data_IF_438827188065
#
_entry.id   IF_438827188065
#
_cell.length_a   1.000
_cell.length_b   1.000
_cell.length_c   1.000
_cell.angle_alpha   90.00
_cell.angle_beta   90.00
_cell.angle_gamma   90.00
#
_symmetry.space_group_name_H-M   'P 1'
#
loop_
_entity.id
_entity.type
_entity.pdbx_description
1 polymer ?
#
# COMPACT_ATOMS: atom_id res chain seq x y z
N UNK A 1 -2.57 12.16 9.85
CA UNK A 1 -1.48 13.23 9.79
C UNK A 1 -0.74 12.96 8.42
N UNK A 2 -0.34 14.51 7.36
CA UNK A 2 0.02 13.88 6.44
C UNK A 2 1.73 13.52 7.02
N UNK A 3 2.14 12.53 6.33
CA UNK A 3 4.15 12.46 6.14
C UNK A 3 4.57 13.37 6.23
N UNK A 4 5.88 13.84 7.21
CA UNK A 4 6.31 14.65 6.28
C UNK A 4 7.51 14.77 5.68
N UNK A 5 7.51 15.93 4.75
CA UNK A 5 8.60 15.83 3.13
C UNK A 5 9.79 15.01 3.73
N UNK A 6 10.88 14.86 5.03
CA UNK A 6 11.73 14.33 5.28
C UNK A 6 12.00 13.00 5.67
N UNK A 7 10.62 12.31 5.88
CA UNK A 7 10.04 11.14 6.19
C UNK A 7 9.84 10.64 4.59
N UNK A 8 9.35 11.23 3.84
CA UNK A 8 8.61 10.17 2.73
C UNK A 8 9.72 9.80 1.67
N UNK A 9 11.17 9.89 1.82
CA UNK A 9 12.01 9.12 0.78
C UNK A 9 12.34 7.88 1.81
N UNK A 10 12.32 8.46 2.94
CA UNK A 10 12.82 6.61 4.24
C UNK A 10 11.24 5.55 3.67
N UNK A 11 10.02 5.81 3.61
CA UNK A 11 8.90 5.16 3.26
C UNK A 11 8.90 4.96 1.82
N UNK A 12 9.66 5.67 1.05
CA UNK A 12 10.01 4.87 -0.43
C UNK A 12 10.65 4.12 -0.64
N UNK A 13 11.94 4.32 0.34
CA UNK A 13 13.29 3.29 0.41
C UNK A 13 12.32 1.59 0.91
N UNK A 14 11.44 1.77 1.58
CA UNK A 14 11.25 1.22 2.62
C UNK A 14 10.18 0.11 1.84
N UNK A 15 9.28 0.89 0.91
CA UNK A 15 8.64 -0.34 0.16
C UNK A 15 9.15 -0.96 -0.95
N UNK A 16 10.52 -0.14 -1.69
CA UNK A 16 11.52 -1.00 -2.34
C UNK A 16 11.87 -2.20 -1.47
N UNK A 17 12.38 -1.95 -0.74
CA UNK A 17 13.51 -2.49 0.33
C UNK A 17 12.58 -4.14 1.09
N UNK A 18 11.12 -3.68 1.05
CA UNK A 18 9.79 -4.18 1.62
C UNK A 18 9.18 -4.56 1.45
N UNK A 19 9.19 -5.14 0.00
CA UNK A 19 7.95 -5.17 -0.95
C UNK A 19 7.39 -6.40 -0.44
N UNK A 20 7.38 -7.31 0.20
CA UNK A 20 6.95 -8.62 0.67
C UNK A 20 6.04 -8.21 2.06
N UNK A 21 6.33 -6.82 2.82
CA UNK A 21 5.70 -6.89 3.88
C UNK A 21 4.22 -7.53 3.89
N UNK A 22 3.72 -7.17 4.91
CA UNK A 22 2.22 -8.15 5.34
C UNK A 22 2.03 -7.28 5.65
N UNK A 23 0.12 -6.81 5.39
CA UNK A 23 -0.54 -5.79 5.63
C UNK A 23 -0.80 -5.59 7.24
N UNK A 24 -0.29 -6.41 8.18
CA UNK A 24 -0.17 -6.56 9.81
C UNK A 24 1.38 -6.08 10.09
N UNK A 25 2.28 -5.61 9.25
CA UNK A 25 3.71 -4.67 9.08
C UNK A 25 3.55 -3.79 8.47
N UNK A 26 2.59 -3.41 8.08
CA UNK A 26 2.40 -2.02 7.29
C UNK A 26 2.83 -0.92 8.20
N UNK A 27 3.51 0.29 8.35
CA UNK A 27 3.51 1.33 9.33
C UNK A 27 2.77 2.09 9.53
N UNK A 28 2.07 2.16 10.82
CA UNK A 28 0.60 2.50 11.52
C UNK A 28 0.56 4.66 11.11
N UNK A 29 2.23 4.76 10.48
CA UNK A 29 1.71 5.97 9.97
C UNK A 29 1.70 6.39 8.82
N UNK A 30 1.67 5.35 7.56
CA UNK A 30 1.43 5.31 6.50
C UNK A 30 -0.39 4.88 6.11
N UNK A 31 -0.87 4.05 7.37
CA UNK A 31 -1.95 3.67 7.46
C UNK A 31 -2.80 4.95 7.84
N UNK A 32 -3.09 5.84 8.66
CA UNK A 32 -3.50 6.89 9.52
C UNK A 32 -3.19 8.23 8.62
N UNK A 33 -2.05 8.21 7.49
CA UNK A 33 -2.27 9.02 6.59
C UNK A 33 -2.90 8.57 5.32
N UNK A 34 -2.87 7.16 5.03
CA UNK A 34 -3.92 7.23 3.88
C UNK A 34 -5.38 7.32 4.43
N UNK A 35 -5.78 6.89 5.45
CA UNK A 35 -7.15 7.16 5.93
C UNK A 35 -7.33 8.65 6.21
N UNK A 36 -6.66 9.72 6.29
CA UNK A 36 -7.21 11.26 6.41
C UNK A 36 -7.30 11.80 5.26
N UNK A 37 -6.46 11.52 4.64
CA UNK A 37 -6.82 12.01 2.59
C UNK A 37 -7.97 11.63 2.38
N UNK A 38 -8.66 12.13 1.41
CA UNK A 38 -9.89 12.14 0.80
C UNK A 38 -9.27 11.04 -0.46
N UNK A 39 -8.70 11.11 -1.41
CA UNK A 39 -7.76 10.58 -2.31
C UNK A 39 -6.02 10.54 -2.13
N UNK A 40 -5.32 9.35 -2.90
CA UNK A 40 -3.99 8.94 -2.58
C UNK A 40 -3.38 10.40 -2.75
N UNK A 41 -2.37 11.41 -1.67
CA UNK A 41 -1.36 12.25 -1.83
C UNK A 41 -0.74 11.64 -3.37
N UNK A 42 0.35 12.95 -4.01
CA UNK A 42 1.67 12.55 -4.73
C UNK A 42 2.53 11.37 -3.81
N UNK A 43 2.74 11.98 -2.86
CA UNK A 43 3.25 10.67 -2.36
C UNK A 43 2.64 9.24 -2.01
N UNK A 44 2.14 9.09 -1.89
CA UNK A 44 0.90 7.88 -1.63
C UNK A 44 0.91 7.10 -2.86
N UNK A 45 0.63 7.81 -4.06
CA UNK A 45 1.02 7.14 -5.07
C UNK A 45 2.46 6.94 -5.73
N UNK A 46 3.73 7.72 -5.23
CA UNK A 46 4.73 7.21 -5.33
C UNK A 46 5.45 6.09 -4.53
N UNK A 47 4.70 5.67 -3.24
CA UNK A 47 4.91 4.44 -2.22
C UNK A 47 4.30 3.42 -2.65
N UNK A 48 3.27 3.80 -3.02
CA UNK A 48 2.25 2.48 -3.56
C UNK A 48 2.92 1.84 -4.73
N UNK A 49 3.10 2.73 -5.90
CA UNK A 49 3.65 2.60 -7.26
C UNK A 49 5.19 1.63 -7.07
N UNK A 50 5.89 2.32 -6.20
CA UNK A 50 7.34 1.89 -5.71
C UNK A 50 6.90 -0.06 -5.29
N UNK A 51 6.30 0.57 -4.21
CA UNK A 51 6.11 -1.75 -3.45
C UNK A 51 5.34 -1.84 -4.57
N UNK A 52 4.55 -1.51 -4.99
CA UNK A 52 3.48 -2.65 -5.89
C UNK A 52 4.65 -3.11 -6.93
N UNK A 53 5.25 -1.94 -7.69
CA UNK A 53 6.28 -2.52 -8.92
C UNK A 53 7.50 -3.44 -8.62
N UNK A 54 8.22 -3.47 -7.56
CA UNK A 54 9.10 -4.35 -6.67
C UNK A 54 8.18 -5.62 -6.29
N UNK A 55 7.07 -5.55 -5.57
CA UNK A 55 6.20 -7.11 -5.36
C UNK A 55 6.34 -7.54 -6.62
N UNK A 56 5.82 -7.39 -7.31
CA UNK A 56 5.48 -7.55 -8.93
C UNK A 56 6.69 -8.24 -9.81
N UNK A 57 7.63 -7.46 -9.23
CA UNK A 57 8.65 -8.01 -10.26
C UNK A 57 9.49 -9.30 -9.24
N UNK A 58 9.65 -9.28 -7.91
CA UNK A 58 9.63 -10.28 -7.59
C UNK A 58 9.13 -11.45 -8.12
N UNK A 59 7.85 -11.01 -7.65
CA UNK A 59 6.60 -12.56 -7.75
C UNK A 59 6.55 -12.96 -9.19
N UNK A 60 6.59 -12.24 -9.97
CA UNK A 60 6.60 -12.60 -11.43
C UNK A 60 7.23 -12.12 -12.76
N UNK A 61 8.27 -11.24 -11.97
CA UNK A 61 9.69 -11.46 -13.03
C UNK A 61 9.76 -10.74 -14.44
N UNK A 62 8.68 -9.37 -14.37
CA UNK A 62 8.52 -8.60 -15.33
C UNK A 62 7.68 -7.83 -14.71
N UNK A 63 8.28 -5.87 -15.67
CA UNK A 63 7.27 -4.78 -15.20
C UNK A 63 6.05 -4.90 -15.78
N UNK A 64 5.09 -4.05 -15.29
CA UNK A 64 3.98 -3.73 -15.26
C UNK A 64 3.95 -2.24 -16.48
N UNK A 65 2.71 -2.05 -17.56
CA UNK A 65 2.62 -0.94 -17.55
C UNK A 65 1.71 0.18 -16.06
N UNK A 66 2.09 1.06 -16.78
CA UNK A 66 1.95 2.80 -15.94
C UNK A 66 0.15 2.45 -15.58
N UNK A 67 -0.63 2.11 -16.46
CA UNK A 67 -2.09 1.81 -16.51
C UNK A 67 -2.50 1.22 -15.32
N UNK A 68 -1.46 -0.03 -15.22
CA UNK A 68 -2.43 -1.44 -14.08
C UNK A 68 -1.23 -0.72 -13.20
N UNK A 69 -0.60 -0.19 -13.33
CA UNK A 69 0.21 0.59 -11.63
C UNK A 69 -1.02 1.68 -10.84
N UNK A 70 -1.66 2.45 -11.98
CA UNK A 70 -2.38 3.42 -11.62
C UNK A 70 -3.51 3.10 -10.93
N UNK A 71 -4.21 1.64 -11.31
CA UNK A 71 -5.33 1.05 -10.96
C UNK A 71 -5.02 0.35 -9.73
N UNK A 72 -3.54 -0.48 -9.36
CA UNK A 72 -3.25 -1.15 -8.45
C UNK A 72 -3.05 -0.15 -7.05
N UNK A 73 -2.48 1.47 -6.93
CA UNK A 73 -2.38 2.24 -6.27
C UNK A 73 -3.60 2.48 -5.52
N UNK A 74 -4.70 2.60 -6.51
CA UNK A 74 -6.01 2.80 -5.74
C UNK A 74 -6.94 1.82 -4.60
N UNK A 75 -6.66 0.01 -5.47
CA UNK A 75 -7.09 -1.09 -4.42
C UNK A 75 -6.47 -0.76 -3.22
N UNK A 76 -4.69 -0.82 -3.35
CA UNK A 76 -4.19 -0.72 -2.18
C UNK A 76 -4.31 0.24 -1.40
N UNK A 77 -4.50 1.34 -1.78
CA UNK A 77 -4.26 2.91 -0.86
C UNK A 77 -6.22 2.59 -0.18
N UNK A 78 -7.24 1.80 -0.92
CA UNK A 78 -8.47 1.45 -0.10
C UNK A 78 -8.19 0.43 1.17
N UNK A 79 -7.46 -0.31 0.49
CA UNK A 79 -6.61 -1.44 1.70
C UNK A 79 -6.36 -0.61 3.12
N UNK A 80 -5.44 0.11 2.54
CA UNK A 80 -4.48 0.77 3.76
C UNK A 80 -5.28 1.83 4.75
N UNK A 81 -6.57 2.39 4.45
CA UNK A 81 -7.86 2.98 4.66
C UNK A 81 -8.49 2.14 5.78
N UNK A 82 -8.67 0.87 5.17
CA UNK A 82 -9.63 -0.21 6.14
C UNK A 82 -8.52 -0.71 6.83
N UNK A 83 -7.67 -1.30 6.52
CA UNK A 83 -6.81 -1.38 7.89
C UNK A 83 -6.28 -0.42 8.86
N UNK A 84 -6.67 0.76 8.52
CA UNK A 84 -6.43 1.47 9.48
C UNK A 84 -7.74 1.93 10.75
N UNK A 85 -8.57 1.70 9.70
CA UNK A 85 -9.98 1.31 10.50
C UNK A 85 -10.13 0.42 11.35
N UNK A 86 -9.68 -0.75 10.70
CA UNK A 86 -9.59 -1.88 11.94
C UNK A 86 -8.65 -2.00 13.10
N UNK A 87 -7.73 -1.69 12.55
CA UNK A 87 -6.91 -1.36 14.16
C UNK A 87 -7.84 -0.11 15.02
N UNK A 88 -8.03 1.02 14.30
CA UNK A 88 -8.65 1.83 15.43
C UNK A 88 -9.29 1.08 16.04
N UNK A 89 -10.31 0.51 15.64
CA UNK A 89 -11.29 -0.35 16.30
C UNK A 89 -11.20 -1.77 16.73
N UNK A 90 -10.41 -1.76 16.77
CA UNK A 90 -9.61 -3.25 17.64
C UNK A 90 -10.04 -4.56 16.79
N UNK A 91 -10.01 -4.23 15.65
CA UNK A 91 -11.19 -5.51 15.01
C UNK A 91 -10.36 -6.52 14.20
N UNK A 92 -10.46 -7.59 13.80
CA UNK A 92 -9.87 -7.84 12.75
C UNK A 92 -9.95 -7.65 11.32
N UNK A 93 -8.98 -7.55 11.05
CA UNK A 93 -9.01 -7.56 9.25
C UNK A 93 -8.72 -8.93 8.21
N UNK A 94 -9.27 -8.97 7.52
CA UNK A 94 -9.37 -10.18 6.66
C UNK A 94 -7.97 -10.35 5.31
N UNK A 95 -7.18 -9.13 5.43
CA UNK A 95 -5.69 -9.37 4.63
C UNK A 95 -4.64 -8.89 5.32
N UNK A 96 -4.71 -8.93 7.10
CA UNK A 96 -3.65 -9.15 7.67
C UNK A 96 -2.29 -9.86 7.51
N UNK A 97 -2.27 -11.06 6.94
CA UNK A 97 -1.44 -12.40 6.86
C UNK A 97 -1.45 -12.48 5.14
N UNK A 98 -1.61 -11.12 4.06
CA UNK A 98 -1.41 -10.96 2.90
C UNK A 98 -0.43 -9.73 2.66
N UNK A 99 0.10 -9.98 1.38
CA UNK A 99 1.01 -8.86 1.26
C UNK A 99 0.86 -7.52 0.99
N UNK A 100 1.55 -6.56 1.61
CA UNK A 100 0.77 -4.69 1.78
C UNK A 100 0.62 -4.62 0.21
N UNK A 101 1.61 -4.74 -0.63
CA UNK A 101 1.98 -4.43 -1.98
C UNK A 101 1.61 -5.20 -3.03
N UNK A 102 0.21 -6.42 -2.82
CA UNK A 102 -0.18 -7.13 -3.64
C UNK A 102 -1.62 -6.74 -3.47
N UNK A 103 -1.79 -6.31 -4.93
CA UNK A 103 -3.58 -6.64 -5.42
C UNK A 103 -4.10 -7.40 -5.51
N UNK A 104 -3.72 -9.04 -5.47
CA UNK A 104 -4.21 -10.05 -5.44
C UNK A 104 -5.65 -10.04 -4.71
N UNK A 105 -6.90 -10.53 -5.07
CA UNK A 105 -7.73 -10.94 -4.70
C UNK A 105 -8.90 -9.42 -4.12
N UNK A 106 -7.88 -8.41 -4.46
CA UNK A 106 -8.75 -6.70 -4.36
C UNK A 106 -9.86 -6.36 -5.08
N UNK A 107 -9.49 -6.62 -6.81
CA UNK A 107 -10.54 -6.44 -7.64
C UNK A 107 -11.73 -7.73 -7.67
N UNK A 108 -12.74 -6.94 -7.09
CA UNK A 108 -14.21 -7.90 -7.10
C UNK A 108 -13.99 -9.18 -7.75
N UNK A 109 -14.96 -10.18 -7.50
CA UNK A 109 -15.27 -11.09 -7.92
C UNK A 109 -16.40 -10.65 -9.29
N UNK A 110 -15.39 -10.55 -10.86
CA UNK A 110 -16.57 -10.81 -11.60
C UNK A 110 -17.53 -11.50 -11.87
#
# INVERSE_FOLDING_TARGET
>A
MPIQPESESKYIQLALEQSEMLCSDAPLEILEACASEAEPTRFMEDFFSTGYSQWFLENRGHRLPQEIINNAILVLWLRACRLHTSILLEEQDPDWNKPFFSDTGLYGEL
#
